data_IF_568466300570
#
_entry.id   IF_568466300570
#
_cell.length_a   1.000
_cell.length_b   1.000
_cell.length_c   1.000
_cell.angle_alpha   90.00
_cell.angle_beta   90.00
_cell.angle_gamma   90.00
#
_symmetry.space_group_name_H-M   'P 1'
#
loop_
_entity.id
_entity.type
_entity.pdbx_description
1 polymer ?
#
# COMPACT_ATOMS: atom_id res chain seq x y z
N UNK A 1 -56.50 -73.00 -22.05
CA UNK A 1 -55.30 -72.72 -20.94
C UNK A 1 -54.88 -71.49 -20.66
N UNK A 2 -54.68 -70.86 -19.64
CA UNK A 2 -53.54 -69.69 -19.12
C UNK A 2 -53.19 -68.88 -20.22
N UNK A 3 -53.37 -67.51 -20.02
CA UNK A 3 -52.77 -66.51 -19.01
C UNK A 3 -53.50 -65.34 -18.96
N UNK A 4 -53.83 -64.80 -17.43
CA UNK A 4 -53.76 -63.25 -17.08
C UNK A 4 -52.62 -62.59 -17.22
N UNK A 5 -52.79 -61.31 -17.81
CA UNK A 5 -51.93 -60.49 -17.57
C UNK A 5 -52.57 -58.99 -17.11
N UNK A 6 -52.07 -58.93 -16.26
CA UNK A 6 -51.84 -57.91 -14.69
C UNK A 6 -50.75 -57.13 -15.01
N UNK A 7 -51.63 -55.33 -15.45
CA UNK A 7 -50.90 -54.16 -15.71
C UNK A 7 -50.22 -54.14 -14.69
N UNK A 8 -49.48 -54.06 -14.56
CA UNK A 8 -48.72 -52.87 -12.98
C UNK A 8 -48.29 -51.49 -13.20
N UNK A 9 -49.42 -50.61 -13.20
CA UNK A 9 -48.78 -49.34 -13.13
C UNK A 9 -47.75 -48.63 -12.31
N UNK A 10 -46.28 -48.87 -12.80
CA UNK A 10 -44.89 -48.08 -11.25
C UNK A 10 -45.49 -46.55 -11.93
N UNK A 11 -45.71 -46.05 -10.77
CA UNK A 11 -45.49 -44.51 -11.01
C UNK A 11 -43.95 -44.11 -10.63
N UNK A 12 -42.83 -43.77 -11.72
CA UNK A 12 -41.86 -43.03 -11.21
C UNK A 12 -41.85 -41.93 -9.96
N UNK A 13 -41.10 -41.95 -8.79
CA UNK A 13 -41.51 -40.73 -8.10
C UNK A 13 -39.57 -40.84 -8.76
N UNK A 14 -39.25 -39.19 -8.95
CA UNK A 14 -38.39 -38.51 -9.69
C UNK A 14 -37.70 -37.48 -8.44
N UNK A 15 -36.69 -38.24 -7.48
CA UNK A 15 -36.14 -37.34 -6.54
C UNK A 15 -35.05 -36.34 -7.56
N UNK A 16 -35.22 -34.83 -6.90
CA UNK A 16 -34.92 -34.03 -7.51
C UNK A 16 -33.57 -34.07 -6.76
N UNK A 17 -32.50 -34.85 -6.56
CA UNK A 17 -31.13 -34.36 -5.64
C UNK A 17 -30.73 -33.11 -5.88
N UNK A 18 -30.85 -32.37 -4.86
CA UNK A 18 -29.87 -31.44 -4.77
C UNK A 18 -28.58 -31.18 -5.58
N UNK A 19 -28.17 -31.50 -6.68
CA UNK A 19 -26.54 -31.13 -6.88
C UNK A 19 -25.96 -29.57 -6.13
N UNK A 20 -25.14 -29.91 -4.63
CA UNK A 20 -24.27 -28.89 -4.94
C UNK A 20 -23.67 -28.29 -5.42
N UNK A 21 -23.61 -27.59 -5.93
CA UNK A 21 -22.48 -27.34 -7.26
C UNK A 21 -21.11 -27.04 -6.31
N UNK A 22 -20.19 -28.01 -7.42
CA UNK A 22 -18.91 -28.25 -6.76
C UNK A 22 -18.25 -26.58 -6.44
N UNK A 23 -17.80 -26.75 -5.17
CA UNK A 23 -17.59 -24.86 -4.39
C UNK A 23 -15.95 -25.28 -4.65
N UNK A 24 -16.17 -24.19 -6.34
CA UNK A 24 -14.57 -24.59 -6.50
C UNK A 24 -13.67 -23.86 -5.47
N UNK A 25 -12.70 -24.53 -5.50
CA UNK A 25 -11.57 -24.77 -4.40
C UNK A 25 -10.89 -23.32 -4.62
N UNK A 26 -10.76 -22.43 -3.71
CA UNK A 26 -9.94 -20.90 -3.82
C UNK A 26 -8.92 -21.06 -4.29
N UNK A 27 -8.37 -19.64 -4.61
CA UNK A 27 -7.02 -19.84 -5.89
C UNK A 27 -5.49 -19.68 -4.82
N UNK A 28 -6.27 -19.90 -3.52
CA UNK A 28 -4.65 -19.94 -2.62
C UNK A 28 -5.29 -20.84 -1.43
N UNK A 29 -4.44 -21.20 -0.81
CA UNK A 29 -4.32 -21.53 0.68
C UNK A 29 -4.25 -20.49 1.57
N UNK A 30 -5.20 -20.99 2.50
CA UNK A 30 -5.64 -19.95 3.68
C UNK A 30 -4.76 -20.24 4.93
N UNK A 31 -4.17 -19.67 6.15
CA UNK A 31 -3.70 -20.23 7.22
C UNK A 31 -5.06 -20.70 8.40
N UNK A 32 -4.24 -21.57 8.97
CA UNK A 32 -5.80 -22.27 9.94
C UNK A 32 -6.16 -21.41 10.48
N UNK A 33 -5.39 -20.61 11.18
CA UNK A 33 -5.43 -19.40 11.95
C UNK A 33 -5.94 -17.93 11.98
N UNK A 34 -6.13 -18.11 10.43
CA UNK A 34 -6.90 -16.56 9.99
C UNK A 34 -7.66 -15.71 10.81
N UNK A 35 -8.62 -15.81 11.99
CA UNK A 35 -9.64 -15.57 13.00
C UNK A 35 -8.38 -14.84 14.19
N UNK A 36 -7.48 -16.06 14.61
CA UNK A 36 -6.84 -15.47 15.72
C UNK A 36 -5.66 -14.31 14.83
N UNK A 37 -5.24 -14.25 14.28
CA UNK A 37 -4.10 -13.32 13.61
C UNK A 37 -4.75 -11.68 13.31
N UNK A 38 -6.43 -11.49 12.72
CA UNK A 38 -6.86 -10.72 12.35
C UNK A 38 -7.79 -9.97 14.16
N UNK A 39 -7.36 -10.89 15.12
CA UNK A 39 -7.62 -10.54 16.16
C UNK A 39 -6.61 -10.03 16.97
N UNK A 40 -5.59 -10.01 16.64
CA UNK A 40 -4.28 -9.47 17.16
C UNK A 40 -4.08 -7.96 17.16
N UNK A 41 -5.44 -7.42 16.19
CA UNK A 41 -5.54 -5.76 15.61
C UNK A 41 -7.25 -5.20 16.02
N UNK A 42 -6.44 -4.89 17.57
CA UNK A 42 -7.75 -4.77 17.72
C UNK A 42 -8.23 -3.20 17.59
N UNK A 43 -9.58 -2.85 16.97
CA UNK A 43 -10.42 -1.64 16.14
C UNK A 43 -10.19 -0.17 16.79
N UNK A 44 -9.79 0.44 16.70
CA UNK A 44 -9.76 1.62 17.87
C UNK A 44 -10.42 2.73 16.82
N UNK A 45 -11.17 3.59 17.12
CA UNK A 45 -11.27 5.05 16.81
C UNK A 45 -10.36 5.70 16.97
N UNK A 46 -9.59 6.27 16.01
CA UNK A 46 -8.80 7.68 16.10
C UNK A 46 -9.28 8.97 15.98
N UNK A 47 -9.20 10.00 16.68
CA UNK A 47 -9.44 11.08 16.58
C UNK A 47 -8.78 12.39 17.27
N UNK A 48 -9.28 13.71 16.77
CA UNK A 48 -8.55 14.83 17.02
C UNK A 48 -9.70 15.83 18.09
N UNK A 49 -9.33 16.52 18.36
CA UNK A 49 -10.24 17.89 18.76
C UNK A 49 -10.30 19.00 17.65
N UNK A 50 -10.84 19.05 16.25
CA UNK A 50 -10.54 20.14 15.25
C UNK A 50 -11.20 21.53 15.44
N UNK A 51 -11.62 21.65 17.08
CA UNK A 51 -12.40 22.98 16.77
C UNK A 51 -11.65 24.13 16.89
N UNK A 52 -10.41 23.93 17.21
CA UNK A 52 -9.52 25.08 17.20
C UNK A 52 -9.32 25.21 15.42
N UNK A 53 -9.21 24.47 15.08
CA UNK A 53 -8.53 24.55 12.96
C UNK A 53 -9.48 25.52 12.97
N UNK A 54 -8.97 26.61 11.85
CA UNK A 54 -9.54 27.35 10.87
C UNK A 54 -10.29 26.43 10.12
N UNK A 55 -11.27 27.20 9.24
CA UNK A 55 -12.40 27.13 8.09
C UNK A 55 -11.09 25.99 6.94
N UNK A 56 -10.11 27.14 6.79
CA UNK A 56 -9.12 26.77 5.48
C UNK A 56 -8.30 25.97 5.92
N UNK A 57 -7.85 25.59 7.36
CA UNK A 57 -7.02 24.34 7.61
C UNK A 57 -7.97 23.19 7.65
N UNK A 58 -9.42 23.14 7.99
CA UNK A 58 -10.34 22.13 7.91
C UNK A 58 -10.08 21.70 6.66
N UNK A 59 -10.65 22.65 5.15
CA UNK A 59 -10.12 22.26 3.92
C UNK A 59 -9.25 21.58 3.20
N UNK A 60 -7.69 22.32 3.98
CA UNK A 60 -6.74 21.80 3.87
C UNK A 60 -6.40 19.86 4.19
N UNK A 61 -7.08 19.85 5.49
CA UNK A 61 -6.99 18.74 5.91
C UNK A 61 -7.49 17.83 5.03
N UNK A 62 -9.02 18.24 4.92
CA UNK A 62 -9.68 16.89 3.47
C UNK A 62 -9.11 16.68 2.32
N UNK A 63 -8.30 17.90 1.68
CA UNK A 63 -7.50 17.68 0.48
C UNK A 63 -6.26 16.95 0.93
N UNK A 64 -5.91 16.53 1.82
CA UNK A 64 -4.33 16.33 2.61
C UNK A 64 -4.81 14.51 2.63
N UNK A 65 -6.28 14.00 3.31
CA UNK A 65 -6.59 12.80 3.32
C UNK A 65 -6.56 12.31 2.31
N UNK A 66 -7.45 12.78 1.42
CA UNK A 66 -7.23 12.45 0.17
C UNK A 66 -6.09 12.52 -0.63
N UNK A 67 -5.12 13.29 -0.41
CA UNK A 67 -3.96 12.67 -1.23
C UNK A 67 -3.42 11.66 -0.56
N UNK A 68 -3.04 11.65 1.14
CA UNK A 68 -2.93 10.37 1.51
C UNK A 68 -3.29 8.93 1.08
N UNK A 69 -4.72 8.93 0.28
CA UNK A 69 -4.99 7.56 0.28
C UNK A 69 -4.49 7.59 -1.62
N UNK A 70 -3.60 8.55 -2.12
CA UNK A 70 -3.52 8.85 -3.37
C UNK A 70 -1.66 7.70 -3.38
N UNK A 71 -1.36 7.89 -2.16
CA UNK A 71 0.09 7.76 -2.37
C UNK A 71 0.15 6.25 -0.85
N UNK A 72 -0.81 6.26 -0.59
CA UNK A 72 -1.42 4.61 -0.10
C UNK A 72 -1.34 3.98 -1.44
N UNK A 73 -2.00 3.84 -2.38
CA UNK A 73 -1.62 3.40 -3.54
C UNK A 73 0.00 3.27 -4.25
N UNK A 74 0.20 4.24 -3.91
CA UNK A 74 1.72 4.18 -4.16
C UNK A 74 2.65 2.97 -3.26
N UNK A 75 2.61 3.23 -1.76
CA UNK A 75 3.19 2.39 -1.24
C UNK A 75 3.01 1.01 -1.39
N UNK A 76 1.81 0.72 -1.64
CA UNK A 76 1.38 -0.67 -1.75
C UNK A 76 2.27 -1.36 -2.99
N UNK A 77 2.04 -0.46 -4.04
CA UNK A 77 2.91 -1.00 -4.79
C UNK A 77 4.35 -1.01 -5.06
N UNK A 78 4.87 -0.61 -3.53
CA UNK A 78 6.57 -0.04 -3.36
C UNK A 78 6.49 -1.77 -2.37
N UNK A 79 5.52 -2.06 -1.29
CA UNK A 79 5.61 -2.99 -0.68
C UNK A 79 5.48 -4.28 -1.92
N UNK A 80 4.74 -4.45 -2.33
CA UNK A 80 4.52 -5.40 -3.95
C UNK A 80 4.09 -5.02 -5.04
N UNK A 81 5.47 -5.12 -6.81
CA UNK A 81 5.04 -4.49 -6.78
C UNK A 81 4.03 -6.07 -8.49
N UNK A 82 4.20 -6.42 -7.89
CA UNK A 82 2.81 -7.61 -8.31
C UNK A 82 1.84 -8.09 -7.89
N UNK A 83 0.86 -7.23 -7.28
CA UNK A 83 -0.32 -7.04 -6.17
C UNK A 83 -1.84 -7.63 -7.10
N UNK A 84 -1.10 -7.10 -8.16
CA UNK A 84 -2.77 -6.92 -9.12
C UNK A 84 -3.70 -7.95 -9.07
N UNK A 85 -3.25 -9.58 -9.02
CA UNK A 85 -3.93 -10.88 -9.41
C UNK A 85 -4.35 -10.64 -7.75
N UNK A 86 -3.14 -10.60 -6.78
CA UNK A 86 -3.53 -10.59 -5.59
C UNK A 86 -5.05 -10.41 -5.39
N UNK A 87 -4.92 -8.89 -5.17
CA UNK A 87 -6.05 -7.85 -5.00
C UNK A 87 -7.43 -8.55 -5.92
N UNK A 88 -7.54 -8.70 -6.45
CA UNK A 88 -8.45 -9.18 -7.46
C UNK A 88 -8.72 -10.14 -6.93
N UNK A 89 -8.20 -11.40 -6.74
CA UNK A 89 -8.80 -12.49 -5.93
C UNK A 89 -9.31 -12.12 -4.55
N UNK A 90 -8.63 -11.65 -3.48
CA UNK A 90 -8.68 -11.60 -2.17
C UNK A 90 -10.23 -10.16 -2.06
N UNK A 91 -10.54 -9.74 -2.92
CA UNK A 91 -11.67 -8.40 -3.63
C UNK A 91 -12.63 -9.36 -3.87
N UNK A 92 -12.39 -10.88 -4.65
CA UNK A 92 -13.35 -11.55 -5.35
C UNK A 92 -13.24 -12.77 -4.29
N UNK A 93 -12.81 -12.92 -3.20
CA UNK A 93 -12.73 -14.25 -2.23
C UNK A 93 -14.14 -13.92 -1.57
N UNK A 94 -15.46 -14.84 -1.39
CA UNK A 94 -16.64 -15.02 -0.55
C UNK A 94 -16.30 -16.90 0.29
N UNK A 95 -15.26 -16.91 -0.06
CA UNK A 95 -15.06 -18.59 1.25
C UNK A 95 -15.23 -18.31 2.78
N UNK A 96 -14.52 -19.38 3.30
CA UNK A 96 -14.33 -19.79 4.65
C UNK A 96 -13.69 -18.29 5.32
N UNK A 97 -14.37 -17.56 6.18
CA UNK A 97 -13.44 -16.34 7.01
C UNK A 97 -13.21 -15.31 5.96
N UNK A 98 -13.78 -14.53 4.84
CA UNK A 98 -13.74 -14.22 3.98
C UNK A 98 -13.38 -12.26 4.37
N UNK A 99 -14.47 -12.41 5.48
CA UNK A 99 -13.88 -10.89 5.96
C UNK A 99 -12.45 -10.82 6.89
N UNK A 100 -12.79 -12.17 7.44
CA UNK A 100 -10.40 -11.74 7.97
C UNK A 100 -9.71 -12.08 7.07
N UNK A 101 -9.85 -12.38 6.37
CA UNK A 101 -8.78 -12.78 5.09
C UNK A 101 -8.94 -11.54 3.97
N UNK A 102 -9.99 -10.57 3.82
CA UNK A 102 -9.85 -8.99 3.60
C UNK A 102 -9.31 -7.91 4.54
N UNK A 103 -9.17 -8.46 5.74
CA UNK A 103 -8.72 -7.28 6.87
C UNK A 103 -7.86 -7.62 6.94
N UNK A 104 -7.54 -8.81 6.97
CA UNK A 104 -6.10 -8.82 7.05
C UNK A 104 -4.74 -8.64 5.88
N UNK A 105 -5.13 -9.32 5.02
CA UNK A 105 -4.62 -8.81 3.53
C UNK A 105 -4.44 -7.02 3.79
N UNK A 106 -5.43 -6.26 3.79
CA UNK A 106 -5.67 -4.84 3.68
C UNK A 106 -4.69 -4.46 4.97
N UNK A 107 -4.55 -5.19 6.25
CA UNK A 107 -3.81 -4.29 7.78
C UNK A 107 -1.64 -4.68 7.02
N UNK A 108 -2.17 -6.23 6.41
CA UNK A 108 -0.21 -6.52 6.20
C UNK A 108 0.03 -5.94 5.05
N UNK A 109 -0.77 -5.23 3.93
CA UNK A 109 -0.80 -5.32 3.06
C UNK A 109 -0.35 -6.11 1.58
N UNK A 110 -0.25 -7.45 1.87
CA UNK A 110 -0.13 -8.64 1.01
C UNK A 110 -0.42 -9.71 1.93
N UNK A 111 0.08 -10.72 1.27
CA UNK A 111 -0.31 -11.78 1.58
C UNK A 111 0.86 -12.67 2.82
N UNK A 112 1.27 -11.79 3.15
CA UNK A 112 3.10 -11.97 4.07
C UNK A 112 2.57 -11.30 5.79
N UNK A 113 2.59 -11.58 6.65
CA UNK A 113 2.58 -11.29 7.87
C UNK A 113 3.65 -10.74 8.71
N UNK A 114 3.44 -9.72 8.73
CA UNK A 114 4.09 -8.61 8.92
C UNK A 114 4.75 -8.80 10.50
N UNK A 115 3.66 -9.34 11.43
CA UNK A 115 4.51 -9.53 12.58
C UNK A 115 4.96 -10.31 12.64
N UNK A 116 5.10 -11.50 11.56
CA UNK A 116 5.77 -12.64 12.13
C UNK A 116 6.72 -13.10 10.73
N UNK A 117 8.04 -11.62 10.07
CA UNK A 117 9.22 -11.55 9.82
C UNK A 117 9.03 -12.27 7.84
N UNK A 118 7.41 -12.24 7.77
CA UNK A 118 7.05 -12.05 6.04
C UNK A 118 6.24 -13.50 5.93
N UNK A 119 6.02 -14.40 7.12
CA UNK A 119 5.47 -16.04 6.49
C UNK A 119 4.46 -15.51 6.14
N UNK A 120 4.18 -16.19 4.48
CA UNK A 120 3.08 -16.40 4.00
C UNK A 120 1.85 -16.81 4.66
N UNK A 121 0.96 -16.27 4.80
CA UNK A 121 -0.04 -16.80 4.87
C UNK A 121 -1.67 -17.24 4.34
N UNK A 122 -1.13 -16.52 3.05
CA UNK A 122 -2.27 -16.38 1.76
C UNK A 122 -1.18 -17.08 0.84
N UNK A 123 -1.49 -17.91 0.19
CA UNK A 123 -0.86 -19.25 -0.64
C UNK A 123 0.67 -19.46 0.27
N UNK A 124 1.69 -19.69 -0.44
CA UNK A 124 3.32 -20.54 -0.25
C UNK A 124 4.23 -19.34 -0.19
N UNK A 125 3.77 -18.41 -1.73
CA UNK A 125 4.81 -17.33 -2.08
C UNK A 125 5.88 -16.82 -0.82
N UNK A 126 7.54 -16.85 -1.07
CA UNK A 126 8.75 -15.79 -0.22
C UNK A 126 7.94 -14.55 -0.93
N UNK A 127 8.34 -13.49 0.23
CA UNK A 127 8.25 -12.16 0.22
C UNK A 127 8.96 -11.85 -0.51
N UNK A 128 9.29 -10.72 -1.33
CA UNK A 128 10.37 -10.91 -2.20
C UNK A 128 11.47 -9.72 -0.92
N UNK A 129 12.68 -10.29 -0.95
CA UNK A 129 13.09 -8.98 0.27
C UNK A 129 13.38 -7.49 -0.51
N UNK A 130 13.35 -7.16 -2.07
CA UNK A 130 13.66 -5.83 -2.50
C UNK A 130 12.46 -5.69 -2.50
N UNK A 131 10.96 -6.10 -2.40
CA UNK A 131 9.83 -5.71 -1.89
C UNK A 131 9.34 -5.35 -3.35
N UNK A 132 8.79 -4.11 -3.81
CA UNK A 132 8.31 -3.85 -5.10
C UNK A 132 9.54 -2.68 -5.90
N UNK A 133 10.83 -2.69 -5.23
CA UNK A 133 11.76 -1.93 -5.65
C UNK A 133 12.75 -2.44 -6.64
N UNK A 134 12.68 -3.89 -6.95
CA UNK A 134 13.77 -4.73 -8.05
C UNK A 134 13.14 -5.77 -8.20
N UNK A 135 13.80 -5.83 -9.49
CA UNK A 135 13.01 -7.23 -10.15
C UNK A 135 12.98 -8.65 -9.06
N UNK A 136 11.95 -8.80 -8.81
CA UNK A 136 12.07 -10.31 -7.87
C UNK A 136 13.16 -11.45 -8.39
N UNK A 137 13.24 -11.79 -9.26
CA UNK A 137 14.45 -12.38 -9.79
C UNK A 137 15.66 -12.09 -9.57
N UNK A 138 16.27 -10.54 -9.24
CA UNK A 138 17.31 -9.96 -9.68
C UNK A 138 17.97 -10.28 -8.01
N UNK A 139 19.08 -10.87 -8.09
CA UNK A 139 20.16 -10.89 -6.70
C UNK A 139 20.83 -9.83 -6.93
N UNK A 140 21.39 -9.91 -5.37
CA UNK A 140 22.56 -8.78 -5.02
C UNK A 140 23.85 -9.13 -5.67
N UNK A 141 24.67 -10.21 -5.84
CA UNK A 141 25.41 -10.56 -6.82
C UNK A 141 25.51 -9.91 -8.26
N UNK A 142 23.78 -10.11 -9.18
CA UNK A 142 23.86 -9.30 -10.11
C UNK A 142 23.91 -7.85 -10.26
N UNK A 143 23.14 -7.35 -8.82
CA UNK A 143 23.20 -5.63 -8.79
C UNK A 143 24.38 -5.38 -9.04
N UNK A 144 25.50 -6.19 -7.41
CA UNK A 144 26.71 -5.60 -7.56
C UNK A 144 27.58 -5.60 -8.88
N UNK A 145 27.41 -6.82 -9.55
CA UNK A 145 28.41 -7.13 -10.84
C UNK A 145 27.75 -5.81 -11.86
N UNK A 146 26.46 -5.53 -12.29
CA UNK A 146 26.04 -4.00 -12.90
C UNK A 146 26.71 -3.05 -12.76
N UNK A 147 26.73 -2.69 -11.12
CA UNK A 147 27.34 -1.16 -11.13
C UNK A 147 28.71 -1.23 -11.01
N UNK A 148 29.72 -2.37 -10.49
CA UNK A 148 31.32 -2.70 -11.11
C UNK A 148 31.65 -2.37 -12.81
N UNK A 149 30.65 -3.25 -13.29
CA UNK A 149 30.67 -2.54 -15.15
C UNK A 149 29.96 -1.22 -15.58
N UNK A 150 29.42 -0.80 -15.27
CA UNK A 150 28.55 0.54 -15.31
C UNK A 150 28.83 1.55 -13.57
N UNK A 151 30.25 2.11 -13.76
CA UNK A 151 29.75 2.76 -12.27
C UNK A 151 29.00 4.02 -12.36
N UNK A 152 28.33 4.76 -13.67
CA UNK A 152 28.06 5.93 -14.14
C UNK A 152 26.14 5.76 -13.58
N UNK A 153 25.95 4.30 -13.81
CA UNK A 153 24.41 3.71 -13.17
C UNK A 153 24.12 3.97 -11.66
N UNK A 154 24.89 3.67 -11.23
CA UNK A 154 25.54 3.45 -9.40
C UNK A 154 24.70 4.09 -8.80
N UNK A 155 24.28 5.52 -9.01
CA UNK A 155 24.65 6.49 -8.04
C UNK A 155 22.46 6.51 -8.07
N UNK A 156 22.08 6.36 -9.46
CA UNK A 156 20.78 5.95 -9.90
C UNK A 156 19.92 4.86 -9.01
N UNK A 157 21.25 3.56 -8.95
CA UNK A 157 20.61 2.52 -8.67
C UNK A 157 20.32 2.46 -6.96
N UNK A 158 21.04 3.16 -6.53
CA UNK A 158 21.43 3.27 -5.04
C UNK A 158 20.37 4.39 -4.68
N UNK A 159 19.98 5.49 -5.33
CA UNK A 159 19.23 6.43 -4.56
C UNK A 159 17.83 5.76 -4.00
N UNK A 160 17.76 6.55 -3.33
CA UNK A 160 16.30 6.88 -2.23
C UNK A 160 15.04 6.78 -3.04
N UNK A 161 15.38 7.45 -4.25
CA UNK A 161 14.00 8.27 -5.44
C UNK A 161 13.77 7.38 -6.32
N UNK A 162 13.69 5.36 -6.02
CA UNK A 162 14.34 5.26 -7.89
C UNK A 162 14.27 3.89 -7.98
N UNK A 163 12.96 2.84 -8.67
CA UNK A 163 12.93 1.97 -8.74
C UNK A 163 13.58 1.21 -10.05
N UNK A 164 14.34 -0.01 -9.62
CA UNK A 164 15.08 -0.74 -10.28
C UNK A 164 14.17 -1.79 -11.30
N UNK A 165 13.96 -1.20 -12.46
CA UNK A 165 14.03 -2.01 -13.13
C UNK A 165 14.95 -2.87 -14.34
N UNK A 166 14.34 -4.12 -15.26
CA UNK A 166 14.92 -4.78 -16.00
C UNK A 166 14.56 -4.50 -17.70
N UNK A 167 15.44 -3.63 -18.47
CA UNK A 167 15.46 -3.17 -19.52
C UNK A 167 16.58 -4.35 -20.77
N UNK A 168 15.79 -5.48 -20.72
CA UNK A 168 17.08 -6.89 -21.61
C UNK A 168 17.65 -7.43 -20.36
N UNK A 169 18.90 -7.12 -20.70
CA UNK A 169 19.96 -7.61 -19.91
C UNK A 169 19.94 -6.46 -18.85
N UNK A 170 19.91 -5.05 -19.06
CA UNK A 170 20.25 -3.85 -18.25
C UNK A 170 19.40 -3.79 -16.98
N UNK A 171 20.23 -3.25 -16.08
CA UNK A 171 19.41 -2.38 -14.45
C UNK A 171 19.40 -1.18 -14.99
N UNK A 172 18.40 -0.69 -15.04
CA UNK A 172 17.96 1.13 -14.96
C UNK A 172 17.11 0.76 -13.60
N UNK A 173 17.77 2.74 -13.39
CA UNK A 173 17.24 3.01 -12.12
C UNK A 173 16.08 4.32 -12.71
N UNK A 174 14.75 3.95 -12.44
CA UNK A 174 13.58 4.92 -12.98
C UNK A 174 13.07 5.70 -11.58
N UNK A 175 12.87 7.16 -11.62
CA UNK A 175 12.83 7.88 -10.93
C UNK A 175 11.04 7.75 -10.34
N UNK A 176 10.43 7.96 -8.84
CA UNK A 176 9.66 7.79 -8.78
C UNK A 176 8.66 9.17 -9.19
N UNK A 177 9.18 10.16 -9.99
CA UNK A 177 8.26 10.81 -10.39
C UNK A 177 7.74 10.30 -11.98
N UNK A 178 8.53 9.59 -12.27
CA UNK A 178 8.29 8.92 -13.41
C UNK A 178 7.51 7.78 -13.65
N UNK A 179 7.59 6.99 -12.81
CA UNK A 179 7.02 5.09 -12.35
C UNK A 179 5.82 5.66 -11.80
N UNK A 180 5.62 6.50 -10.64
CA UNK A 180 4.49 6.78 -10.11
C UNK A 180 3.76 7.80 -10.59
N UNK A 181 4.33 8.84 -12.13
CA UNK A 181 3.50 9.76 -12.47
C UNK A 181 2.21 9.58 -12.43
N UNK A 182 1.52 9.36 -12.56
CA UNK A 182 -0.56 9.26 -12.47
C UNK A 182 -0.79 9.75 -10.84
N UNK A 183 -0.69 8.86 -10.40
CA UNK A 183 -0.62 9.01 -8.77
C UNK A 183 -0.08 10.05 -8.29
N UNK A 184 1.30 10.71 -8.29
CA UNK A 184 2.16 11.78 -8.18
C UNK A 184 1.78 13.10 -8.81
N UNK A 185 1.30 12.78 -9.75
CA UNK A 185 0.70 14.24 -10.38
C UNK A 185 -0.91 14.40 -9.35
N UNK A 186 -1.77 13.72 -9.65
CA UNK A 186 -2.82 13.56 -8.72
C UNK A 186 -2.73 14.21 -7.39
N UNK A 187 -1.99 13.37 -6.30
CA UNK A 187 -1.33 13.75 -5.20
C UNK A 187 -0.90 15.66 -4.99
N UNK A 188 0.58 15.62 -5.99
CA UNK A 188 0.70 16.70 -6.26
C UNK A 188 -0.52 18.21 -6.43
N UNK A 189 -1.59 17.84 -7.03
CA UNK A 189 -3.03 18.86 -7.58
C UNK A 189 -3.61 19.02 -6.05
N UNK A 190 -3.05 17.87 -5.49
CA UNK A 190 -4.05 17.97 -4.56
C UNK A 190 -3.71 19.02 -3.12
N UNK A 191 -2.12 18.51 -2.89
CA UNK A 191 -1.36 19.74 -2.31
C UNK A 191 -1.43 20.64 -2.72
N UNK A 192 -1.05 21.30 -3.58
CA UNK A 192 -1.59 22.28 -4.23
C UNK A 192 -2.98 23.11 -3.95
N UNK A 193 -4.02 22.20 -3.97
CA UNK A 193 -5.14 22.93 -3.44
C UNK A 193 -5.06 23.79 -2.04
N UNK A 194 -4.43 22.22 -1.07
CA UNK A 194 -4.43 22.78 0.11
C UNK A 194 -3.48 23.78 0.85
N UNK A 195 -2.63 24.11 0.21
CA UNK A 195 -1.91 25.06 -0.07
C UNK A 195 -3.07 26.16 0.17
N UNK A 196 -3.69 26.21 -1.20
CA UNK A 196 -4.47 27.12 -1.53
C UNK A 196 -5.97 27.83 -0.25
N UNK A 197 -6.14 26.47 0.40
CA UNK A 197 -7.31 26.73 1.61
C UNK A 197 -6.50 27.01 2.75
N UNK A 198 -5.48 26.80 2.92
CA UNK A 198 -4.99 26.86 4.64
C UNK A 198 -4.84 28.44 4.72
N UNK A 199 -4.79 28.64 5.72
CA UNK A 199 -4.47 30.52 6.01
C UNK A 199 -2.72 30.54 7.06
N UNK A 200 -2.71 29.19 7.38
CA UNK A 200 -1.00 29.21 7.41
C UNK A 200 -0.24 29.28 6.41
N UNK A 201 0.88 30.31 6.43
CA UNK A 201 1.64 30.63 5.83
C UNK A 201 2.87 29.49 5.45
N UNK A 202 3.16 29.17 6.63
CA UNK A 202 3.92 27.71 7.24
C UNK A 202 3.57 26.75 5.96
N UNK A 203 2.67 26.15 6.50
CA UNK A 203 2.32 25.00 5.78
C UNK A 203 1.87 25.32 4.56
N UNK A 204 1.52 26.09 4.05
CA UNK A 204 1.29 26.75 2.43
C UNK A 204 2.43 26.33 1.97
N UNK A 205 3.82 27.29 2.70
CA UNK A 205 4.75 27.19 1.76
C UNK A 205 5.81 25.73 1.43
N UNK A 206 5.07 25.06 2.90
CA UNK A 206 5.37 23.41 2.97
C UNK A 206 4.47 21.89 1.62
N UNK A 207 3.68 22.88 2.24
CA UNK A 207 2.48 22.09 0.65
C UNK A 207 2.82 22.75 -0.91
N UNK A 208 2.91 23.72 -0.93
CA UNK A 208 3.50 24.19 -1.96
C UNK A 208 4.62 23.44 -3.18
N UNK A 209 5.42 23.55 -2.19
CA UNK A 209 7.43 22.94 -2.18
C UNK A 209 7.17 21.32 -2.30
N UNK A 210 6.48 20.64 -1.31
CA UNK A 210 6.36 19.50 -1.38
C UNK A 210 5.25 18.88 -2.70
N UNK A 211 4.24 19.38 -3.14
CA UNK A 211 3.73 19.21 -4.53
C UNK A 211 4.65 18.86 -5.71
N UNK A 212 5.94 20.33 -5.78
CA UNK A 212 6.83 20.19 -7.01
C UNK A 212 8.17 19.13 -6.33
N UNK A 213 8.09 18.59 -5.20
CA UNK A 213 9.21 17.65 -5.38
C UNK A 213 8.73 16.59 -5.76
N UNK A 214 7.15 16.01 -5.38
CA UNK A 214 6.89 14.85 -6.17
C UNK A 214 6.56 14.67 -7.42
N UNK A 215 7.11 15.76 -8.15
CA UNK A 215 7.01 15.62 -9.32
C UNK A 215 8.62 15.90 -10.30
N UNK A 216 10.01 15.84 -9.35
CA UNK A 216 10.93 16.20 -9.14
C UNK A 216 11.40 15.28 -8.92
N UNK A 217 11.50 14.83 -8.07
CA UNK A 217 12.21 13.66 -6.94
C UNK A 217 13.33 14.71 -5.90
N UNK A 218 13.47 15.51 -5.86
CA UNK A 218 14.09 16.72 -4.90
C UNK A 218 13.53 17.10 -3.52
N UNK A 219 13.33 16.32 -2.51
CA UNK A 219 12.81 16.32 -1.33
C UNK A 219 13.60 17.48 -0.35
N UNK A 220 14.77 18.23 -0.41
CA UNK A 220 15.99 18.57 0.26
C UNK A 220 15.15 20.29 0.84
N UNK A 221 14.78 20.90 -0.26
CA UNK A 221 13.61 22.95 0.01
C UNK A 221 12.64 22.44 1.10
N UNK A 222 11.74 21.43 0.92
CA UNK A 222 10.43 21.12 1.20
C UNK A 222 10.91 20.54 2.45
N UNK A 223 11.57 19.52 2.71
CA UNK A 223 12.17 18.91 3.94
C UNK A 223 12.53 19.77 4.96
N UNK A 224 13.57 21.20 4.43
CA UNK A 224 13.62 22.43 5.44
C UNK A 224 12.20 23.09 5.72
N UNK A 225 11.24 23.62 4.61
CA UNK A 225 10.00 23.93 5.16
C UNK A 225 9.21 23.46 6.11
N UNK A 226 9.53 22.17 5.88
CA UNK A 226 8.78 20.72 7.08
C UNK A 226 9.11 21.49 8.10
N UNK A 227 10.40 21.63 8.66
CA UNK A 227 10.67 21.86 9.79
C UNK A 227 10.35 23.28 10.46
N UNK A 228 10.09 24.09 9.29
CA UNK A 228 9.67 25.49 9.87
C UNK A 228 7.88 25.67 10.25
N UNK A 229 7.61 24.31 9.61
CA UNK A 229 6.22 24.23 10.36
C UNK A 229 5.72 25.11 11.42
N UNK A 230 4.95 25.83 11.67
CA UNK A 230 4.25 26.29 12.63
C UNK A 230 2.95 26.57 13.10
N UNK A 231 1.83 26.03 12.86
CA UNK A 231 0.41 26.16 12.86
C UNK A 231 -0.19 24.52 13.35
N UNK A 232 -1.63 24.72 13.24
CA UNK A 232 -2.40 23.84 13.82
C UNK A 232 -1.90 22.58 13.48
N UNK A 233 -1.64 22.65 12.22
CA UNK A 233 -1.39 20.84 11.18
C UNK A 233 0.12 20.66 11.44
N UNK A 234 0.50 19.47 11.44
CA UNK A 234 1.69 18.95 11.43
C UNK A 234 1.37 17.82 10.48
N UNK A 235 2.82 17.92 9.32
CA UNK A 235 1.84 17.08 8.28
C UNK A 235 3.50 16.67 7.80
N UNK A 236 3.55 14.92 7.74
CA UNK A 236 4.69 14.56 6.85
C UNK A 236 4.17 13.79 6.01
N UNK A 237 4.29 14.31 4.22
CA UNK A 237 4.17 13.62 3.43
C UNK A 237 5.11 13.26 2.36
N UNK A 238 5.63 12.27 1.99
CA UNK A 238 6.67 11.69 0.94
C UNK A 238 7.41 10.22 1.46
N UNK A 239 8.42 9.89 0.63
CA UNK A 239 9.52 8.70 0.67
C UNK A 239 10.20 9.45 2.07
N UNK A 240 10.12 8.27 2.44
CA UNK A 240 11.39 8.24 3.96
C UNK A 240 12.04 7.00 4.40
N UNK A 241 11.14 6.11 5.07
CA UNK A 241 11.69 5.26 5.44
C UNK A 241 12.11 4.14 4.84
N UNK A 242 12.93 3.85 4.73
CA UNK A 242 13.87 2.31 4.20
C UNK A 242 13.48 0.86 4.17
N UNK A 243 12.99 0.96 5.31
CA UNK A 243 13.01 -0.67 6.11
C UNK A 243 11.81 -2.13 5.23
N UNK A 244 11.26 -1.13 3.97
CA UNK A 244 10.67 -2.23 3.34
C UNK A 244 11.17 -2.89 2.07
N UNK A 245 12.72 -2.31 1.75
CA UNK A 245 13.66 -2.40 1.65
C UNK A 245 14.55 -3.23 2.02
N UNK A 246 14.16 -5.01 2.20
CA UNK A 246 15.62 -5.81 3.08
C UNK A 246 16.34 -6.41 2.46
N UNK A 247 16.05 -5.86 0.93
CA UNK A 247 17.82 -6.39 0.40
C UNK A 247 18.85 -5.55 0.54
N UNK A 248 18.70 -4.39 0.34
CA UNK A 248 19.73 -3.36 0.12
C UNK A 248 19.46 -1.99 1.54
N UNK A 249 17.88 -1.90 2.01
CA UNK A 249 17.66 -1.05 2.92
C UNK A 249 18.45 0.59 1.98
N UNK A 250 17.90 0.40 0.68
CA UNK A 250 18.48 1.78 -0.56
C UNK A 250 17.05 2.91 -0.29
N UNK A 251 15.85 2.31 -0.50
CA UNK A 251 14.53 2.72 -1.28
C UNK A 251 13.51 3.52 -0.11
N UNK A 252 13.21 4.49 -0.54
CA UNK A 252 12.40 5.29 0.70
C UNK A 252 11.07 4.93 0.21
N UNK A 253 10.16 4.52 1.49
CA UNK A 253 8.76 4.36 1.22
C UNK A 253 8.15 5.35 1.10
N UNK A 254 6.86 5.61 0.69
CA UNK A 254 5.36 6.60 0.28
C UNK A 254 5.06 6.32 1.96
N UNK A 255 4.80 7.22 2.44
CA UNK A 255 4.14 7.30 3.71
C UNK A 255 3.47 9.10 4.23
N UNK A 256 2.48 9.12 4.90
CA UNK A 256 2.19 10.22 5.36
C UNK A 256 1.45 10.35 7.40
N UNK A 257 1.60 11.00 8.02
CA UNK A 257 1.16 11.35 8.99
C UNK A 257 0.36 12.54 9.21
N UNK A 258 -0.56 13.03 9.20
CA UNK A 258 -1.69 13.88 9.43
C UNK A 258 -1.86 14.37 10.82
N UNK A 259 -1.48 15.32 11.44
CA UNK A 259 -1.70 15.39 12.85
C UNK A 259 -2.25 16.62 12.95
N UNK A 260 -2.91 16.68 14.08
CA UNK A 260 -3.20 18.14 14.77
C UNK A 260 -2.08 18.15 16.16
N UNK A 261 -1.79 19.46 15.93
CA UNK A 261 -0.87 19.78 16.91
C UNK A 261 -1.48 20.39 18.41
N UNK A 262 -1.39 19.66 19.24
CA UNK A 262 -1.33 20.15 20.57
C UNK A 262 -0.42 20.81 21.40
N UNK A 263 -0.69 22.21 21.27
CA UNK A 263 0.48 23.66 21.99
C UNK A 263 0.50 23.23 23.07
N UNK A 264 -0.14 22.54 23.92
CA UNK A 264 0.25 22.79 25.66
C UNK A 264 1.08 21.50 26.02
N UNK A 265 1.16 20.37 25.44
CA UNK A 265 1.90 19.64 25.52
C UNK A 265 3.31 19.54 24.71
N UNK A 266 3.12 19.63 23.46
CA UNK A 266 4.73 20.67 22.68
C UNK A 266 5.10 21.74 23.32
N UNK A 267 4.68 22.69 24.23
CA UNK A 267 5.47 23.43 25.15
C UNK A 267 6.01 22.92 26.31
N UNK A 268 5.24 21.50 26.89
CA UNK A 268 5.77 20.65 28.11
C UNK A 268 7.44 20.52 27.90
N UNK A 269 7.86 20.60 26.25
CA UNK A 269 8.76 19.74 25.71
C UNK A 269 10.22 20.74 25.02
N UNK A 270 9.69 22.12 25.36
CA UNK A 270 10.57 23.25 25.25
C UNK A 270 11.62 23.39 26.19
#
# INVERSE_FOLDING_TARGET
>A
MRKIFLVVLLAAMATAGCQATPTEEPPFTIADDIQARVEQFQPQELGADLGHLSAGDREALDLLIQASDVIQGVFEQQAWANRDEMDAQVAAYTGPNAAAVKDYYDIMLGPWDRLKAEEPWLGDAHHPEGAGYYPEDMTEAEFEAWIEANPDDGPGLRSLHTIVIREGDRLVAKPYSEIFGPELVKAAALLEQAAAATDDATLKHFLELRAEDLLRDEYYESDMAWMDLAGDLEVVFGPYETYEDKLFGYKAAFESFLCVADPEQSKALD
#
